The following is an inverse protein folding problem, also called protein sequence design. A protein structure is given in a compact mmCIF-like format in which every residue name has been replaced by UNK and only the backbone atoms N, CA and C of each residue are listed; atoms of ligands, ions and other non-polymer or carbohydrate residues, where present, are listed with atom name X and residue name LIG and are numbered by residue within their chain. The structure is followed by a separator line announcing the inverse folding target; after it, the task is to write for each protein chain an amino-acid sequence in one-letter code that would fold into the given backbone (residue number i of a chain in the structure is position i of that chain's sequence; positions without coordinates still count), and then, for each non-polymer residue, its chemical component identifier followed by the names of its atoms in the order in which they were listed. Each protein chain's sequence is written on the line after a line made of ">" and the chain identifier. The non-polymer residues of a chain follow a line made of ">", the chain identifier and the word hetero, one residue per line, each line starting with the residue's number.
data_IF_783832489853
#
_entry.id   IF_783832489853
#
_cell.length_a   1.000
_cell.length_b   1.000
_cell.length_c   1.000
_cell.angle_alpha   90.00
_cell.angle_beta   90.00
_cell.angle_gamma   90.00
#
_symmetry.space_group_name_H-M   'P 1'
#
loop_
_entity.id
_entity.type
_entity.pdbx_description
1 polymer ?
#
# COMPACT_ATOMS: atom_id res chain seq x y z
N UNK A 1 19.54 -15.64 9.52
CA UNK A 1 19.02 -14.38 9.81
C UNK A 1 17.64 -14.08 9.87
N UNK A 2 17.06 -13.06 10.50
CA UNK A 2 15.60 -13.35 10.95
C UNK A 2 15.22 -12.26 9.16
N UNK A 3 14.49 -12.43 8.56
CA UNK A 3 13.87 -12.39 7.19
C UNK A 3 12.40 -11.20 7.42
N UNK A 4 12.61 -10.02 7.48
CA UNK A 4 11.46 -9.01 7.64
C UNK A 4 10.34 -9.10 6.48
N UNK A 5 9.45 -8.86 6.99
CA UNK A 5 8.47 -8.63 5.50
C UNK A 5 8.57 -7.31 5.11
N UNK A 6 8.46 -7.45 3.61
CA UNK A 6 8.80 -6.36 2.72
C UNK A 6 7.15 -5.47 2.43
N UNK A 7 7.66 -4.14 1.90
CA UNK A 7 6.47 -3.69 1.36
C UNK A 7 6.34 -3.28 -0.06
N UNK A 8 4.80 -3.79 -0.27
CA UNK A 8 4.48 -3.65 -2.26
C UNK A 8 4.37 -2.17 -2.17
N UNK A 9 4.45 -2.41 -3.35
CA UNK A 9 4.21 -0.95 -3.72
C UNK A 9 3.76 -1.21 -5.33
N UNK A 10 2.07 -0.76 -5.31
CA UNK A 10 1.26 -1.32 -6.88
C UNK A 10 1.16 0.13 -7.38
N UNK A 11 1.98 0.61 -8.54
CA UNK A 11 1.50 1.53 -9.44
C UNK A 11 0.52 1.41 -10.18
N UNK A 12 -1.13 1.91 -9.42
CA UNK A 12 -2.08 1.62 -11.06
C UNK A 12 -2.59 2.57 -11.86
N UNK A 13 -2.97 2.30 -12.95
CA UNK A 13 -3.49 3.17 -13.91
C UNK A 13 -4.77 2.72 -15.14
N UNK A 14 -4.95 3.66 -15.66
CA UNK A 14 -6.18 3.35 -16.29
C UNK A 14 -5.39 2.39 -17.32
N UNK A 15 -6.25 1.20 -17.62
CA UNK A 15 -5.30 -0.57 -18.46
C UNK A 15 -6.39 0.11 -20.52
N UNK A 16 -6.73 1.18 -20.43
CA UNK A 16 -7.12 1.69 -21.85
C UNK A 16 -5.70 2.03 -22.60
N UNK A 17 -5.62 1.28 -23.65
CA UNK A 17 -4.30 1.74 -24.59
C UNK A 17 -4.87 2.56 -25.50
N UNK A 18 -4.32 3.32 -26.42
CA UNK A 18 -4.38 4.73 -27.03
C UNK A 18 -4.45 5.50 -26.87
N UNK A 19 -3.34 6.25 -25.64
CA UNK A 19 -2.62 7.11 -25.61
C UNK A 19 -2.64 8.12 -23.84
N UNK A 20 -3.95 7.27 -23.27
CA UNK A 20 -4.42 7.24 -21.85
C UNK A 20 -3.13 6.83 -21.47
N UNK A 21 -3.36 5.93 -20.96
CA UNK A 21 -1.79 4.67 -20.17
C UNK A 21 -0.63 5.24 -20.86
N UNK A 22 -0.29 5.35 -21.79
CA UNK A 22 1.59 5.24 -22.27
C UNK A 22 1.63 7.14 -21.93
N UNK A 23 0.36 7.67 -22.00
CA UNK A 23 1.13 9.56 -20.96
C UNK A 23 1.32 9.49 -19.42
N UNK A 24 1.02 8.36 -18.96
CA UNK A 24 1.10 8.48 -17.80
C UNK A 24 1.62 7.40 -17.02
N UNK A 25 2.40 6.30 -17.85
CA UNK A 25 2.93 5.22 -17.36
C UNK A 25 4.23 5.27 -16.85
N UNK A 26 5.54 6.39 -17.53
CA UNK A 26 6.33 6.75 -16.79
C UNK A 26 6.32 7.53 -15.30
N UNK A 27 5.23 8.46 -15.24
CA UNK A 27 4.75 9.44 -13.93
C UNK A 27 4.36 8.08 -13.11
N UNK A 28 3.63 7.37 -13.33
CA UNK A 28 2.80 6.69 -12.13
C UNK A 28 4.20 5.68 -11.58
N UNK A 29 5.20 5.19 -12.47
CA UNK A 29 6.25 4.24 -11.96
C UNK A 29 6.74 5.40 -11.39
N UNK A 30 7.86 6.61 -12.05
CA UNK A 30 8.29 7.82 -11.18
C UNK A 30 7.71 7.79 -9.34
N UNK A 31 6.51 8.16 -9.41
CA UNK A 31 5.45 8.22 -8.32
C UNK A 31 5.95 6.93 -7.26
N UNK A 32 5.84 5.77 -7.74
CA UNK A 32 6.14 4.70 -6.96
C UNK A 32 7.39 4.12 -6.40
N UNK A 33 8.48 4.52 -7.66
CA UNK A 33 9.57 4.88 -7.41
C UNK A 33 10.13 5.59 -6.09
N UNK A 34 9.50 7.25 -5.56
CA UNK A 34 9.72 7.84 -4.78
C UNK A 34 9.11 7.63 -3.23
N UNK A 35 7.73 6.80 -3.39
CA UNK A 35 7.63 6.24 -2.53
C UNK A 35 8.44 5.15 -1.37
N UNK A 36 8.66 4.09 -2.49
CA UNK A 36 9.61 3.07 -2.17
C UNK A 36 10.81 3.55 -1.56
N UNK A 37 11.39 5.08 -2.28
CA UNK A 37 13.07 5.49 -1.70
C UNK A 37 12.50 6.45 -0.33
N UNK A 38 11.49 7.02 -0.02
CA UNK A 38 10.71 7.48 1.02
C UNK A 38 10.76 6.70 2.10
N UNK A 39 10.35 4.95 2.12
CA UNK A 39 10.26 4.73 2.99
C UNK A 39 11.48 3.90 3.47
N UNK A 40 12.32 3.37 2.47
CA UNK A 40 13.55 3.03 2.48
C UNK A 40 14.34 3.81 3.49
N UNK A 41 14.59 4.93 3.04
CA UNK A 41 15.42 6.04 3.66
C UNK A 41 14.94 6.62 4.99
N UNK A 42 13.43 6.50 5.32
CA UNK A 42 13.04 6.99 6.52
C UNK A 42 12.82 6.16 7.15
N UNK A 43 12.53 4.57 7.82
CA UNK A 43 11.86 3.45 7.84
C UNK A 43 13.60 2.25 7.97
N UNK A 44 13.20 1.78 9.84
CA UNK A 44 13.72 1.09 10.37
C UNK A 44 13.38 0.06 10.42
N UNK A 45 13.98 -1.86 10.38
CA UNK A 45 13.56 -2.76 11.29
C UNK A 45 13.95 -2.74 12.46
N UNK A 46 13.56 -3.37 13.28
CA UNK A 46 13.57 -3.65 14.98
C UNK A 46 15.05 -3.97 15.22
N UNK A 47 16.24 -4.32 13.65
CA UNK A 47 17.44 -4.83 13.50
C UNK A 47 18.41 -3.59 13.58
N UNK A 48 18.06 -2.57 12.98
CA UNK A 48 18.66 -1.16 12.39
C UNK A 48 19.02 -1.36 10.32
N UNK A 49 18.45 -2.46 9.98
CA UNK A 49 18.25 -2.47 8.73
C UNK A 49 17.30 -1.46 8.35
N UNK A 50 17.48 -1.01 6.54
CA UNK A 50 16.43 -0.48 6.23
C UNK A 50 14.86 -1.47 5.88
N UNK A 51 14.00 -0.77 6.35
CA UNK A 51 12.36 -1.41 5.53
C UNK A 51 12.67 -1.42 3.88
N UNK A 52 12.50 -2.88 3.61
CA UNK A 52 13.00 -3.40 1.63
C UNK A 52 11.30 -2.78 1.78
N UNK A 53 11.54 -2.65 0.04
CA UNK A 53 10.31 -2.22 -0.63
C UNK A 53 9.98 -3.32 -2.09
N UNK A 54 8.99 -3.75 -2.48
CA UNK A 54 9.09 -4.09 -4.01
C UNK A 54 8.19 -3.90 -4.76
N UNK A 55 8.45 -2.74 -5.56
CA UNK A 55 7.51 -2.57 -6.82
C UNK A 55 7.67 -3.65 -7.60
N UNK A 56 6.08 -3.47 -8.01
CA UNK A 56 5.50 -4.52 -9.32
C UNK A 56 6.33 -4.44 -10.73
N UNK A 57 6.18 -5.01 -11.53
CA UNK A 57 7.50 -5.03 -12.65
C UNK A 57 6.86 -4.42 -13.73
N UNK A 58 5.37 -3.70 -13.51
CA UNK A 58 4.75 -2.65 -14.84
C UNK A 58 3.74 -1.87 -13.72
N UNK A 59 3.16 -1.35 -14.76
CA UNK A 59 2.15 -0.64 -14.03
C UNK A 59 0.76 -1.41 -14.32
N UNK A 60 -0.22 -1.52 -13.03
CA UNK A 60 -1.58 -2.01 -12.85
C UNK A 60 -2.47 -1.75 -13.56
N UNK A 61 -3.06 -1.91 -14.90
CA UNK A 61 -4.40 -1.44 -15.20
C UNK A 61 -5.01 -2.51 -15.50
N UNK A 62 -5.33 -3.78 -15.27
CA UNK A 62 -6.20 -4.89 -15.83
C UNK A 62 -5.63 -5.78 -14.76
N UNK A 63 -7.02 -6.64 -14.68
CA UNK A 63 -6.55 -8.30 -14.19
C UNK A 63 -5.47 -8.84 -13.87
N UNK A 64 -5.06 -9.38 -15.38
CA UNK A 64 -3.89 -10.40 -15.42
C UNK A 64 -2.30 -9.65 -14.60
N UNK A 65 -2.33 -8.02 -15.01
CA UNK A 65 -1.52 -7.37 -14.27
C UNK A 65 -1.28 -7.78 -12.54
N UNK A 66 -3.00 -7.17 -12.49
CA UNK A 66 -2.98 -7.24 -10.58
C UNK A 66 -2.75 -8.84 -10.17
N UNK A 67 -2.58 -10.03 -10.65
CA UNK A 67 -2.51 -11.23 -10.86
C UNK A 67 -1.27 -11.30 -10.34
N UNK A 68 -0.38 -11.07 -11.34
CA UNK A 68 1.14 -10.86 -12.02
C UNK A 68 1.67 -10.35 -10.91
N UNK A 69 1.27 -9.23 -10.45
CA UNK A 69 2.06 -8.35 -8.69
C UNK A 69 1.69 -9.13 -7.72
N UNK A 70 0.60 -9.55 -7.67
CA UNK A 70 0.18 -10.10 -6.21
C UNK A 70 1.31 -11.86 -6.12
N UNK A 71 1.50 -12.16 -7.00
CA UNK A 71 2.29 -13.06 -7.19
C UNK A 71 3.78 -12.99 -6.92
N UNK A 72 4.30 -11.47 -7.58
CA UNK A 72 5.30 -11.78 -7.34
C UNK A 72 5.76 -11.03 -5.76
N UNK A 73 4.76 -10.85 -5.31
CA UNK A 73 4.43 -9.93 -3.69
C UNK A 73 4.69 -11.12 -2.82
N UNK A 74 4.08 -12.42 -3.06
CA UNK A 74 4.20 -13.50 -2.34
C UNK A 74 5.04 -13.83 -2.18
N UNK A 75 6.15 -14.09 -3.43
CA UNK A 75 7.18 -14.46 -3.85
C UNK A 75 8.24 -14.32 -3.15
N UNK A 76 8.29 -12.11 -3.25
CA UNK A 76 9.18 -11.48 -2.16
C UNK A 76 9.07 -11.60 -1.13
N UNK A 77 8.49 -12.02 -0.17
CA UNK A 77 7.75 -11.76 0.85
C UNK A 77 7.11 -10.53 1.56
N UNK A 78 6.16 -9.75 0.51
CA UNK A 78 5.38 -8.66 1.09
C UNK A 78 4.90 -8.93 2.09
N UNK A 79 4.68 -8.13 2.98
CA UNK A 79 3.87 -7.83 4.07
C UNK A 79 2.72 -7.29 4.20
N UNK A 80 2.78 -6.05 3.29
CA UNK A 80 1.65 -4.67 3.47
C UNK A 80 2.21 -4.39 2.06
N UNK A 81 0.96 -3.40 1.77
CA UNK A 81 1.01 -2.67 0.42
C UNK A 81 0.70 -1.44 0.58
N UNK A 82 1.19 -0.73 -0.51
CA UNK A 82 0.70 1.02 -0.73
C UNK A 82 0.23 1.05 -2.44
N UNK A 83 -0.50 0.82 -2.89
CA UNK A 83 -1.30 1.76 -4.27
C UNK A 83 -1.31 2.68 -4.05
N UNK A 84 -0.49 3.10 -5.34
CA UNK A 84 -0.33 4.59 -5.86
C UNK A 84 -0.87 4.63 -7.29
N UNK A 85 -1.81 5.99 -7.39
CA UNK A 85 -2.58 5.95 -8.90
C UNK A 85 -2.52 7.48 -9.01
N UNK A 86 -1.82 8.03 -10.25
CA UNK A 86 -1.74 9.44 -11.11
C UNK A 86 -3.16 9.35 -11.80
N UNK A 87 -3.94 8.74 -11.57
CA UNK A 87 -5.08 8.90 -12.64
C UNK A 87 -6.36 7.86 -11.95
N UNK A 88 -7.67 8.03 -12.76
CA UNK A 88 -8.64 7.02 -12.73
C UNK A 88 -7.96 5.97 -12.97
N UNK A 89 -8.89 5.06 -12.62
CA UNK A 89 -8.50 3.46 -13.27
C UNK A 89 -9.42 2.66 -12.72
N UNK A 90 -10.14 1.49 -13.13
CA UNK A 90 -10.54 0.56 -12.79
C UNK A 90 -10.99 -0.23 -11.54
N UNK A 91 -11.26 0.41 -10.10
CA UNK A 91 -11.08 -0.76 -9.20
C UNK A 91 -11.18 -1.96 -9.17
N UNK A 92 -11.87 -2.71 -9.16
CA UNK A 92 -12.54 -4.00 -8.87
C UNK A 92 -11.36 -4.74 -10.64
N UNK A 93 -10.84 -3.83 -11.18
CA UNK A 93 -9.22 -4.78 -11.64
C UNK A 93 -7.92 -4.94 -10.85
N UNK A 94 -7.87 -3.65 -10.56
CA UNK A 94 -6.60 -3.27 -9.81
C UNK A 94 -6.41 -3.44 -8.14
N UNK A 95 -7.70 -3.72 -7.63
CA UNK A 95 -7.60 -3.00 -6.17
C UNK A 95 -6.64 -4.75 -5.58
N UNK A 96 -5.95 -4.46 -4.40
CA UNK A 96 -5.26 -5.56 -3.90
C UNK A 96 -6.11 -6.59 -2.95
N UNK A 97 -6.59 -7.86 -3.28
CA UNK A 97 -7.45 -8.88 -2.43
C UNK A 97 -6.82 -9.19 -2.01
N UNK A 98 -5.64 -9.57 -1.54
CA UNK A 98 -4.89 -9.66 -0.62
C UNK A 98 -5.80 -9.65 0.88
N UNK A 99 -6.20 -10.58 1.71
CA UNK A 99 -7.13 -10.52 3.23
C UNK A 99 -5.62 -10.21 3.92
N UNK A 100 -4.93 -10.43 4.08
CA UNK A 100 -3.85 -10.28 5.28
C UNK A 100 -2.63 -9.43 5.08
N UNK A 101 -2.96 -8.05 4.14
CA UNK A 101 -1.97 -7.07 3.92
C UNK A 101 -2.80 -6.34 4.53
N UNK A 102 -1.99 -5.57 5.72
CA UNK A 102 -2.60 -3.98 5.46
C UNK A 102 -2.28 -3.47 4.38
N UNK A 103 -3.19 -2.28 3.89
CA UNK A 103 -3.11 -1.73 2.48
C UNK A 103 -3.71 -0.26 2.89
N UNK A 104 -2.84 0.80 2.12
CA UNK A 104 -3.20 2.01 1.95
C UNK A 104 -3.31 2.28 0.35
N UNK A 105 -3.78 3.05 -0.06
CA UNK A 105 -4.08 4.09 -1.43
C UNK A 105 -3.49 5.30 -1.80
N UNK A 106 -2.56 6.02 -2.11
CA UNK A 106 -1.98 6.89 -2.59
C UNK A 106 -2.82 7.22 -3.85
N UNK A 107 -4.24 8.53 -3.95
CA UNK A 107 -4.51 9.18 -4.77
C UNK A 107 -3.97 10.33 -5.49
N UNK A 108 -2.84 10.50 -6.37
CA UNK A 108 -2.41 11.58 -6.82
C UNK A 108 -3.31 12.95 -7.01
N UNK A 109 -3.37 13.98 -6.14
CA UNK A 109 -4.02 15.15 -6.49
C UNK A 109 -3.47 16.24 -7.22
N UNK A 110 -3.27 15.87 -8.63
CA UNK A 110 -3.24 16.30 -9.97
C UNK A 110 -4.65 17.60 -10.36
N UNK A 111 -3.58 18.74 -10.80
CA UNK A 111 -4.53 19.55 -12.01
C UNK A 111 -5.62 19.16 -12.79
N UNK A 112 -4.45 17.46 -13.61
CA UNK A 112 -5.39 17.28 -15.03
C UNK A 112 -5.43 15.64 -14.52
N UNK A 113 -6.30 14.74 -14.17
CA UNK A 113 -6.33 13.17 -14.16
C UNK A 113 -6.17 13.25 -12.80
N UNK A 114 -6.74 13.74 -11.49
CA UNK A 114 -6.44 13.29 -10.54
C UNK A 114 -6.83 11.96 -10.25
N UNK A 115 -5.89 11.22 -9.11
CA UNK A 115 -6.43 9.82 -8.49
C UNK A 115 -7.37 9.76 -7.61
N UNK A 116 -8.21 11.13 -7.49
CA UNK A 116 -9.43 10.93 -6.38
C UNK A 116 -10.25 9.74 -6.52
N UNK A 117 -10.66 10.28 -7.78
CA UNK A 117 -11.92 9.26 -8.16
C UNK A 117 -11.67 7.57 -7.78
N UNK A 118 -10.49 7.37 -8.35
CA UNK A 118 -9.81 5.67 -7.86
C UNK A 118 -10.02 5.68 -6.54
N UNK A 119 -9.65 6.70 -5.82
CA UNK A 119 -9.58 6.04 -4.50
C UNK A 119 -10.61 5.91 -3.74
N UNK A 120 -11.47 7.06 -4.08
CA UNK A 120 -12.94 6.57 -3.78
C UNK A 120 -13.86 5.71 -3.87
N UNK A 121 -13.44 4.93 -4.90
CA UNK A 121 -13.59 3.47 -5.87
C UNK A 121 -13.13 2.74 -5.46
N UNK A 122 -12.36 2.37 -5.11
CA UNK A 122 -11.12 1.79 -4.46
C UNK A 122 -11.87 1.49 -2.61
N UNK A 123 -11.73 2.44 -2.42
CA UNK A 123 -11.66 2.16 -0.81
C UNK A 123 -12.88 1.37 -0.63
N UNK A 124 -14.23 1.68 -1.16
CA UNK A 124 -15.92 1.56 -1.10
C UNK A 124 -15.49 0.06 -1.89
N UNK A 125 -14.94 -0.61 -2.52
CA UNK A 125 -14.87 -1.36 -3.08
C UNK A 125 -13.95 -2.52 -2.45
N UNK A 126 -12.71 -2.19 -1.52
CA UNK A 126 -12.34 -2.69 -0.63
C UNK A 126 -13.28 -2.96 0.67
N UNK A 127 -13.84 -2.09 1.39
CA UNK A 127 -15.06 -1.87 2.38
C UNK A 127 -16.39 -2.83 2.40
N UNK A 128 -16.80 -3.00 0.82
CA UNK A 128 -17.76 -4.23 0.33
C UNK A 128 -17.40 -5.47 0.62
N UNK A 129 -15.71 -5.70 0.34
CA UNK A 129 -14.85 -6.92 0.68
C UNK A 129 -14.70 -7.88 1.89
N UNK A 130 -14.67 -6.22 3.03
CA UNK A 130 -14.20 -6.93 3.80
C UNK A 130 -12.80 -6.68 4.01
N UNK A 131 -12.65 -5.84 3.21
CA UNK A 131 -10.90 -5.62 3.01
C UNK A 131 -10.74 -4.27 3.58
N UNK A 132 -9.93 -3.91 4.59
CA UNK A 132 -9.87 -2.76 5.33
C UNK A 132 -8.52 -2.02 4.27
N UNK A 133 -9.35 -0.75 3.74
CA UNK A 133 -8.03 0.06 3.13
C UNK A 133 -7.45 1.34 3.84
N UNK A 134 -6.77 1.67 3.93
CA UNK A 134 -6.53 3.52 4.46
C UNK A 134 -5.79 4.47 2.96
N UNK A 135 -7.34 5.74 3.08
CA UNK A 135 -6.47 6.35 2.04
C UNK A 135 -5.77 7.48 1.93
N UNK A 136 -4.73 8.12 1.43
CA UNK A 136 -4.14 9.00 1.55
C UNK A 136 -4.20 9.86 0.31
N UNK A 137 -4.45 11.05 0.51
CA UNK A 137 -5.10 12.16 -0.22
C UNK A 137 -3.91 13.46 0.18
N UNK A 138 -3.26 14.21 -0.90
CA UNK A 138 -2.17 15.36 -0.84
C UNK A 138 -3.89 16.51 -0.59
N UNK A 139 -3.27 17.84 0.22
CA UNK A 139 -4.51 18.80 0.60
C UNK A 139 -3.85 19.82 -1.10
N UNK A 140 -2.63 19.71 -1.33
CA UNK A 140 -2.14 20.66 -2.14
C UNK A 140 -2.52 20.31 -3.53
N UNK A 141 -3.28 21.28 -4.84
CA UNK A 141 -3.36 20.64 -6.21
C UNK A 141 -1.69 20.11 -6.56
N UNK A 142 -1.03 19.41 -7.19
CA UNK A 142 0.50 18.98 -7.56
C UNK A 142 -0.24 19.30 -9.53
N UNK A 143 1.07 19.89 -10.26
CA UNK A 143 1.38 19.85 -11.46
C UNK A 143 0.89 18.65 -12.16
N UNK A 144 0.41 18.34 -13.63
CA UNK A 144 0.27 16.99 -14.16
C UNK A 144 2.12 16.36 -14.10
N UNK A 145 3.09 17.24 -14.35
CA UNK A 145 4.93 17.15 -14.36
C UNK A 145 5.39 16.87 -12.82
N UNK A 146 4.55 16.91 -11.65
CA UNK A 146 5.39 17.05 -10.39
C UNK A 146 5.31 15.52 -9.85
N UNK A 147 6.35 15.10 -9.86
CA UNK A 147 6.33 13.96 -9.20
C UNK A 147 6.67 13.91 -7.86
N UNK A 148 6.91 15.19 -7.11
CA UNK A 148 7.34 15.24 -5.82
C UNK A 148 6.43 14.04 -4.65
N UNK A 149 7.04 14.02 -3.79
CA UNK A 149 5.62 14.02 -2.78
C UNK A 149 5.42 15.00 -1.56
N UNK A 150 4.10 15.20 -1.57
CA UNK A 150 3.67 16.28 -0.57
C UNK A 150 4.20 16.14 0.90
N UNK A 151 4.89 16.89 1.37
CA UNK A 151 5.08 16.63 3.21
C UNK A 151 3.44 16.46 3.48
N UNK A 152 2.39 16.56 3.52
CA UNK A 152 1.35 15.84 4.36
C UNK A 152 1.35 14.82 3.89
N UNK A 153 1.50 14.06 2.66
CA UNK A 153 1.45 13.02 2.09
C UNK A 153 2.84 12.16 2.63
N UNK A 154 3.59 12.43 2.43
CA UNK A 154 5.03 11.84 3.21
C UNK A 154 4.49 11.23 4.36
N UNK A 155 4.18 12.51 5.25
CA UNK A 155 3.59 11.87 6.63
C UNK A 155 2.70 10.57 6.82
N UNK A 156 1.89 10.94 6.11
CA UNK A 156 0.44 9.53 6.10
C UNK A 156 1.13 8.68 5.39
N UNK A 157 2.02 8.34 4.53
CA UNK A 157 2.80 7.31 3.75
C UNK A 157 3.71 6.41 5.06
N UNK A 158 4.27 7.28 5.15
CA UNK A 158 5.32 7.15 6.30
C UNK A 158 5.39 6.48 8.07
N UNK A 159 3.66 6.87 8.39
CA UNK A 159 2.85 6.77 9.44
C UNK A 159 1.75 5.40 9.04
N UNK A 160 1.73 5.23 8.10
CA UNK A 160 0.94 4.19 7.35
C UNK A 160 2.04 2.99 7.46
N UNK A 161 3.36 3.27 6.88
CA UNK A 161 4.23 1.77 6.29
C UNK A 161 4.90 1.81 7.67
N UNK A 162 5.26 2.41 8.27
CA UNK A 162 5.44 1.89 10.19
C UNK A 162 4.43 0.83 10.63
N UNK A 163 3.10 1.52 10.80
CA UNK A 163 2.58 0.54 11.42
C UNK A 163 1.97 -0.52 10.58
N UNK A 164 2.13 -0.72 9.14
CA UNK A 164 1.82 -1.90 8.63
C UNK A 164 3.02 -2.76 9.15
N UNK A 165 4.18 -2.37 8.81
CA UNK A 165 5.51 -2.84 8.95
C UNK A 165 5.48 -3.81 10.24
N UNK A 166 5.05 -3.33 11.16
CA UNK A 166 4.73 -3.76 12.45
C UNK A 166 3.56 -4.96 12.94
N UNK A 167 2.41 -4.82 11.85
CA UNK A 167 1.44 -5.79 12.10
C UNK A 167 2.40 -6.84 10.96
N UNK A 168 2.40 -6.78 10.03
CA UNK A 168 3.35 -7.97 9.31
C UNK A 168 4.68 -8.41 9.72
N UNK A 169 5.37 -7.67 10.86
CA UNK A 169 6.43 -8.68 11.65
C UNK A 169 5.82 -8.97 12.69
N UNK A 170 4.36 -8.67 13.16
CA UNK A 170 3.72 -9.57 14.31
C UNK A 170 3.09 -10.96 13.36
N UNK A 171 2.28 -11.04 12.40
CA UNK A 171 2.12 -12.09 12.03
C UNK A 171 2.63 -13.34 11.83
N UNK A 172 1.87 -14.48 12.40
CA UNK A 172 2.54 -15.47 12.68
C UNK A 172 2.99 -15.63 14.14
N UNK A 173 3.61 -14.72 14.81
CA UNK A 173 3.74 -14.77 16.24
C UNK A 173 3.08 -15.06 17.34
N UNK A 174 3.25 -15.75 18.58
CA UNK A 174 2.75 -16.48 19.53
C UNK A 174 2.89 -15.51 20.72
N UNK A 175 2.06 -14.69 21.53
CA UNK A 175 2.21 -14.27 22.82
C UNK A 175 2.27 -15.48 24.09
N UNK A 176 3.09 -15.41 24.60
CA UNK A 176 2.99 -16.43 25.37
C UNK A 176 2.58 -15.67 27.02
N UNK A 177 1.76 -15.78 27.59
CA UNK A 177 1.67 -14.99 28.75
C UNK A 177 1.62 -16.20 30.18
N UNK A 178 2.89 -15.27 31.12
CA UNK A 178 3.39 -16.20 31.86
C UNK A 178 2.66 -15.53 33.26
N UNK A 179 1.99 -15.97 34.09
CA UNK A 179 1.27 -15.39 35.51
C UNK A 179 -0.04 -15.57 35.74
N UNK A 180 -0.95 -15.46 36.31
CA UNK A 180 -2.49 -16.10 36.82
C UNK A 180 -3.23 -14.67 36.94
N UNK A 181 -2.27 -13.65 37.29
CA UNK A 181 -3.10 -12.29 37.43
C UNK A 181 -4.27 -11.87 36.22
N UNK A 182 -3.43 -11.44 35.17
CA UNK A 182 -4.07 -10.87 34.05
C UNK A 182 -5.20 -11.91 33.68
N UNK A 183 -5.44 -13.24 33.98
CA UNK A 183 -6.33 -14.74 33.44
C UNK A 183 -7.57 -13.93 34.24
N UNK A 184 -7.20 -14.07 35.66
CA UNK A 184 -8.69 -13.50 36.58
C UNK A 184 -9.12 -11.69 36.20
N UNK A 185 -8.35 -11.37 35.69
CA UNK A 185 -8.95 -9.79 35.87
C UNK A 185 -9.30 -9.38 34.21
N UNK A 186 -9.07 -9.96 33.70
CA UNK A 186 -9.14 -10.18 32.02
C UNK A 186 -9.77 -11.05 31.21
N UNK A 187 -11.26 -11.12 31.50
CA UNK A 187 -11.96 -12.26 31.00
C UNK A 187 -12.12 -12.73 29.51
N UNK A 188 -11.49 -13.99 28.91
CA UNK A 188 -12.08 -13.89 27.71
C UNK A 188 -13.20 -14.32 27.34
N UNK A 189 -13.28 -13.06 25.71
CA UNK A 189 -14.75 -13.37 25.00
C UNK A 189 -14.82 -14.40 24.91
N UNK A 190 -14.30 -15.47 25.33
CA UNK A 190 -15.41 -17.12 25.21
C UNK A 190 -15.94 -17.35 26.54
N UNK A 191 -15.51 -16.65 27.34
CA UNK A 191 -16.28 -16.94 28.85
C UNK A 191 -17.36 -16.22 28.93
N UNK A 192 -17.94 -15.10 27.96
CA UNK A 192 -19.08 -14.52 28.12
C UNK A 192 -20.15 -14.87 27.39
#
# INVERSE_FOLDING_TARGET
>A
MKKYPKIGIRPTIDGRQGGVRESLEEKTMNLAKAVAELITSNLKNGDGTPVECVIADGTIGRVAESAACAEKFEREGVGATITVTSCWCYGAETMDMNPYYPKAVWGFNGTERPGAVYLAAVLAGHAQKGLPAFGIYGRDVQDLNDNSIPADVAEKILRFARAAQAVATMRGKSYLSMGSCLLYTSPSPRDA
#
